data_IF_745935283798
#
_entry.id   IF_745935283798
#
_cell.length_a   1.000
_cell.length_b   1.000
_cell.length_c   1.000
_cell.angle_alpha   90.00
_cell.angle_beta   90.00
_cell.angle_gamma   90.00
#
_symmetry.space_group_name_H-M   'P 1'
#
loop_
_entity.id
_entity.type
_entity.pdbx_description
1 polymer ?
#
# COMPACT_ATOMS: atom_id res chain seq x y z
N UNK A 1 -11.08 8.62 -4.77
CA UNK A 1 -10.89 7.77 -5.42
C UNK A 1 -10.87 7.29 -6.82
N UNK A 2 -9.78 7.44 -7.92
CA UNK A 2 -9.34 7.87 -9.21
C UNK A 2 -10.05 6.77 -9.79
N UNK A 3 -10.97 6.24 -9.27
CA UNK A 3 -11.25 4.87 -10.11
C UNK A 3 -10.58 5.03 -11.71
N UNK A 4 -11.26 5.99 -12.74
CA UNK A 4 -10.80 5.87 -13.99
C UNK A 4 -9.38 5.76 -14.51
N UNK A 5 -9.01 6.45 -13.84
CA UNK A 5 -7.47 6.68 -13.84
C UNK A 5 -6.73 5.18 -13.63
N UNK A 6 -6.64 4.74 -12.90
CA UNK A 6 -6.08 3.59 -12.63
C UNK A 6 -6.70 2.36 -13.70
N UNK A 7 -7.65 2.60 -14.10
CA UNK A 7 -7.93 1.28 -15.14
C UNK A 7 -7.65 1.61 -16.37
N UNK A 8 -7.49 3.12 -16.56
CA UNK A 8 -6.80 3.56 -18.03
C UNK A 8 -5.49 3.11 -18.16
N UNK A 9 -4.69 3.20 -17.01
CA UNK A 9 -2.98 2.58 -16.59
C UNK A 9 -3.02 1.48 -16.87
N UNK A 10 -4.18 0.66 -16.04
CA UNK A 10 -4.22 -1.24 -15.67
C UNK A 10 -4.16 -1.56 -17.66
N UNK A 11 -4.95 -0.84 -18.51
CA UNK A 11 -5.24 -1.26 -19.59
C UNK A 11 -4.21 -0.77 -20.19
N UNK A 12 -3.87 0.44 -20.88
CA UNK A 12 -1.96 0.50 -20.91
C UNK A 12 -1.31 -0.24 -20.96
N UNK A 13 -0.85 -0.76 -19.63
CA UNK A 13 -0.12 -1.62 -19.40
C UNK A 13 -0.13 -3.21 -19.79
N UNK A 14 -1.63 -3.49 -19.76
CA UNK A 14 -2.31 -4.58 -20.76
C UNK A 14 -1.55 -4.84 -22.12
N UNK A 15 -2.18 -3.41 -22.94
CA UNK A 15 -1.19 -3.39 -24.11
C UNK A 15 -0.13 -3.47 -24.66
N UNK A 16 0.78 -2.35 -23.70
CA UNK A 16 2.50 -2.54 -23.96
C UNK A 16 2.98 -3.95 -23.25
N UNK A 17 1.95 -4.85 -22.40
CA UNK A 17 2.46 -6.01 -22.12
C UNK A 17 2.02 -7.08 -23.15
N UNK A 18 1.00 -6.98 -23.97
CA UNK A 18 1.10 -7.67 -24.71
C UNK A 18 1.58 -7.56 -26.37
N UNK A 19 1.83 -6.21 -26.67
CA UNK A 19 2.73 -5.86 -27.33
C UNK A 19 4.37 -6.59 -27.59
N UNK A 20 4.72 -6.26 -26.12
CA UNK A 20 5.91 -7.12 -25.52
C UNK A 20 6.24 -8.44 -25.88
N UNK A 21 4.59 -9.51 -25.38
CA UNK A 21 4.52 -10.37 -26.04
C UNK A 21 4.80 -10.59 -27.71
N UNK A 22 4.27 -9.78 -28.04
CA UNK A 22 4.06 -10.50 -29.99
C UNK A 22 5.60 -10.18 -30.05
N UNK A 23 6.37 -8.74 -29.70
CA UNK A 23 7.14 -8.65 -30.68
C UNK A 23 8.63 -8.86 -29.05
N UNK A 24 8.30 -10.53 -28.58
CA UNK A 24 9.39 -10.84 -27.30
C UNK A 24 10.54 -11.18 -28.22
N UNK A 25 10.36 -12.24 -29.53
CA UNK A 25 10.75 -12.44 -30.41
C UNK A 25 11.74 -11.79 -31.13
N UNK A 26 11.91 -10.58 -31.06
CA UNK A 26 12.91 -9.39 -31.89
C UNK A 26 13.47 -8.42 -30.61
N UNK A 27 13.51 -9.00 -29.46
CA UNK A 27 13.75 -8.17 -28.32
C UNK A 27 15.27 -8.95 -28.22
N UNK A 28 16.51 -8.00 -27.77
CA UNK A 28 17.89 -9.04 -27.79
C UNK A 28 17.81 -9.96 -26.75
N UNK A 29 18.58 -10.79 -26.88
CA UNK A 29 18.41 -11.40 -25.73
C UNK A 29 18.87 -11.42 -24.46
N UNK A 30 20.11 -10.18 -24.33
CA UNK A 30 20.29 -9.22 -22.83
C UNK A 30 19.38 -8.72 -22.46
N UNK A 31 18.50 -7.87 -23.28
CA UNK A 31 17.84 -7.18 -22.76
C UNK A 31 16.46 -8.36 -22.21
N UNK A 32 16.11 -9.28 -22.54
CA UNK A 32 15.13 -10.06 -22.34
C UNK A 32 15.64 -10.73 -20.76
N UNK A 33 16.72 -10.82 -20.39
CA UNK A 33 17.18 -10.99 -19.83
C UNK A 33 17.28 -10.42 -18.34
N UNK A 34 17.67 -8.95 -18.61
CA UNK A 34 17.33 -8.14 -18.17
C UNK A 34 16.12 -7.98 -17.62
N UNK A 35 15.45 -7.30 -17.75
CA UNK A 35 13.79 -7.36 -17.85
C UNK A 35 13.32 -8.42 -16.88
N UNK A 36 13.40 -10.04 -17.40
CA UNK A 36 13.39 -11.12 -16.55
C UNK A 36 13.83 -10.78 -15.03
N UNK A 37 15.04 -10.69 -14.64
CA UNK A 37 15.60 -10.23 -13.54
C UNK A 37 14.82 -9.08 -13.05
N UNK A 38 14.83 -7.76 -13.43
CA UNK A 38 14.06 -7.05 -13.04
C UNK A 38 12.86 -6.68 -12.39
N UNK A 39 11.87 -8.36 -13.17
CA UNK A 39 10.78 -8.11 -12.89
C UNK A 39 10.69 -8.95 -11.42
N UNK A 40 11.37 -10.08 -11.41
CA UNK A 40 12.05 -10.54 -10.27
C UNK A 40 12.58 -9.94 -9.02
N UNK A 41 12.43 -9.24 -9.26
CA UNK A 41 13.32 -8.29 -8.14
C UNK A 41 12.59 -7.13 -7.61
N UNK A 42 11.87 -6.40 -8.63
CA UNK A 42 10.99 -5.59 -8.13
C UNK A 42 9.73 -6.34 -7.13
N UNK A 43 9.40 -7.65 -8.10
CA UNK A 43 8.03 -8.26 -7.17
C UNK A 43 9.11 -8.82 -5.84
N UNK A 44 9.63 -9.53 -5.54
CA UNK A 44 10.55 -10.27 -4.37
C UNK A 44 10.83 -8.80 -3.51
N UNK A 45 11.19 -7.75 -3.71
CA UNK A 45 11.08 -6.31 -3.05
C UNK A 45 9.83 -6.15 -2.50
N UNK A 46 8.97 -5.96 -3.28
CA UNK A 46 7.57 -5.63 -2.81
C UNK A 46 7.07 -6.52 -1.83
N UNK A 47 6.98 -8.33 -2.35
CA UNK A 47 7.15 -8.97 -1.12
C UNK A 47 7.60 -8.84 0.43
N UNK A 48 8.63 -8.77 -0.09
CA UNK A 48 9.70 -8.15 1.35
C UNK A 48 9.02 -7.09 2.11
N UNK A 49 9.16 -6.23 1.27
CA UNK A 49 8.23 -4.96 2.04
C UNK A 49 6.83 -4.94 2.69
N UNK A 50 5.84 -5.67 2.04
CA UNK A 50 4.62 -5.73 2.47
C UNK A 50 4.58 -6.76 3.51
N UNK A 51 5.27 -7.92 3.56
CA UNK A 51 5.58 -8.99 4.50
C UNK A 51 6.35 -8.11 6.03
N UNK A 52 7.50 -7.45 5.82
CA UNK A 52 8.10 -7.26 7.01
C UNK A 52 7.36 -5.64 7.24
N UNK A 53 6.13 -5.31 6.57
CA UNK A 53 5.67 -4.25 6.85
C UNK A 53 6.11 -2.53 6.86
N UNK A 54 7.13 -2.41 5.99
CA UNK A 54 7.91 -1.49 6.09
C UNK A 54 7.41 -0.67 4.51
N UNK A 55 7.48 0.65 5.27
CA UNK A 55 7.26 1.76 3.62
C UNK A 55 7.81 2.56 3.65
N UNK A 56 8.11 3.60 2.54
CA UNK A 56 8.41 5.26 2.53
C UNK A 56 7.14 5.82 3.17
N UNK A 57 8.29 7.22 4.13
CA UNK A 57 7.45 8.02 4.26
C UNK A 57 6.60 8.95 3.21
N UNK A 58 7.28 8.75 1.76
CA UNK A 58 6.23 9.11 0.92
C UNK A 58 5.17 8.46 -0.26
N UNK A 59 3.94 8.79 0.30
CA UNK A 59 3.06 7.72 -0.33
C UNK A 59 3.25 8.10 -2.17
N UNK A 60 3.80 8.85 -2.74
CA UNK A 60 4.17 8.63 -3.90
C UNK A 60 5.39 7.69 -4.21
N UNK A 61 6.35 7.73 -3.32
CA UNK A 61 7.50 6.32 -3.51
C UNK A 61 6.66 5.06 -3.34
N UNK A 62 6.22 4.82 -2.55
CA UNK A 62 5.18 3.49 -2.06
C UNK A 62 4.29 3.19 -3.36
N UNK A 63 3.50 4.07 -3.89
CA UNK A 63 2.78 3.98 -5.22
C UNK A 63 3.58 3.60 -6.32
N UNK A 64 4.90 4.46 -6.72
CA UNK A 64 5.69 3.46 -7.74
C UNK A 64 6.31 2.49 -7.71
N UNK A 65 6.86 2.01 -6.06
CA UNK A 65 7.17 0.77 -5.70
C UNK A 65 6.14 -0.04 -6.12
N UNK A 66 4.98 -0.32 -5.77
CA UNK A 66 3.42 -0.64 -5.83
C UNK A 66 3.53 -1.58 -7.38
N UNK A 67 3.47 -0.09 -8.15
CA UNK A 67 2.88 0.12 -9.51
C UNK A 67 3.96 -0.50 -10.10
N UNK A 68 5.24 -0.48 -10.08
CA UNK A 68 6.90 -1.64 -10.38
C UNK A 68 6.45 -2.79 -10.57
N UNK A 69 6.09 -3.10 -9.25
CA UNK A 69 5.92 -4.30 -9.10
C UNK A 69 4.96 -5.22 -9.53
N UNK A 70 3.72 -4.28 -9.81
CA UNK A 70 2.47 -4.88 -10.51
C UNK A 70 2.92 -5.36 -12.26
N UNK A 71 3.51 -4.04 -12.69
CA UNK A 71 4.15 -4.57 -14.20
C UNK A 71 4.97 -5.42 -14.04
N UNK A 72 5.93 -5.89 -13.23
CA UNK A 72 6.81 -6.87 -13.16
C UNK A 72 5.89 -8.23 -13.11
N UNK A 73 5.02 -8.52 -12.28
CA UNK A 73 4.60 -9.59 -11.93
C UNK A 73 3.54 -9.86 -13.20
N UNK A 74 3.02 -8.90 -13.95
CA UNK A 74 2.28 -8.48 -15.79
C UNK A 74 3.44 -9.66 -16.77
N UNK A 75 4.19 -8.86 -16.63
CA UNK A 75 5.73 -9.38 -17.32
C UNK A 75 5.58 -11.32 -17.13
N UNK A 76 5.90 -11.82 -15.97
CA UNK A 76 6.30 -12.74 -15.74
C UNK A 76 5.16 -13.64 -15.47
N UNK A 77 3.98 -13.14 -15.37
CA UNK A 77 2.20 -13.84 -15.92
C UNK A 77 2.19 -14.11 -17.00
N UNK A 78 3.08 -13.00 -18.18
CA UNK A 78 2.98 -12.92 -19.48
C UNK A 78 3.74 -13.86 -20.13
N UNK A 79 4.98 -14.32 -19.82
CA UNK A 79 6.24 -15.21 -20.09
C UNK A 79 5.59 -16.76 -19.74
N UNK A 80 5.01 -16.74 -18.47
CA UNK A 80 4.65 -18.04 -17.89
C UNK A 80 3.37 -18.09 -19.31
N UNK A 81 2.52 -17.66 -19.81
CA UNK A 81 1.91 -17.83 -20.47
C UNK A 81 2.46 -18.51 -22.04
N UNK A 82 3.61 -18.83 -22.40
CA UNK A 82 4.06 -19.13 -23.38
C UNK A 82 4.95 -20.54 -23.11
N UNK A 83 5.17 -20.76 -21.76
CA UNK A 83 5.60 -22.08 -21.27
C UNK A 83 4.24 -23.27 -21.42
N UNK A 84 4.78 -24.25 -22.15
CA UNK A 84 3.97 -25.74 -22.30
C UNK A 84 3.86 -25.99 -21.12
N UNK A 85 2.30 -26.79 -20.76
CA UNK A 85 1.19 -26.89 -21.04
C UNK A 85 0.64 -25.39 -21.20
N UNK A 86 0.45 -24.87 -22.43
CA UNK A 86 -0.53 -23.60 -22.99
C UNK A 86 -1.64 -23.38 -21.89
N UNK A 87 -2.74 -24.36 -21.94
CA UNK A 87 -4.02 -24.47 -21.06
C UNK A 87 -4.08 -23.67 -19.97
N UNK A 88 -2.85 -25.06 -19.42
CA UNK A 88 -2.79 -24.50 -17.78
C UNK A 88 -2.19 -23.39 -17.33
N UNK A 89 -1.43 -22.71 -18.31
CA UNK A 89 -0.42 -21.82 -17.93
C UNK A 89 -1.55 -20.61 -18.36
N UNK A 90 -2.74 -20.82 -19.27
CA UNK A 90 -3.43 -19.38 -19.12
C UNK A 90 -4.32 -19.26 -17.79
N UNK A 91 -4.86 -20.58 -17.35
CA UNK A 91 -5.70 -20.60 -16.31
C UNK A 91 -5.27 -20.25 -15.10
N UNK A 92 -3.78 -20.64 -14.74
CA UNK A 92 -3.32 -19.88 -13.34
C UNK A 92 -3.14 -18.24 -13.99
N UNK A 93 -2.30 -17.94 -15.18
CA UNK A 93 -2.35 -16.38 -15.18
C UNK A 93 -3.51 -15.44 -14.89
N UNK A 94 -4.73 -16.07 -15.04
CA UNK A 94 -6.17 -15.24 -15.12
C UNK A 94 -5.96 -15.09 -13.48
N UNK A 95 -5.36 -16.44 -13.17
CA UNK A 95 -5.89 -16.64 -11.48
C UNK A 95 -4.68 -15.59 -10.69
N UNK A 96 -3.94 -15.65 -10.90
CA UNK A 96 -2.38 -14.87 -10.56
C UNK A 96 -2.86 -13.20 -11.25
N UNK A 97 -3.87 -12.50 -12.09
CA UNK A 97 -4.19 -11.59 -11.99
C UNK A 97 -4.95 -10.75 -11.16
N UNK A 98 -5.77 -11.72 -10.21
CA UNK A 98 -6.87 -11.54 -9.81
C UNK A 98 -6.39 -10.55 -8.21
N UNK A 99 -5.40 -11.42 -7.69
CA UNK A 99 -4.24 -10.23 -6.91
C UNK A 99 -3.77 -9.04 -6.88
N UNK A 100 -3.30 -8.91 -8.66
CA UNK A 100 -2.71 -7.52 -9.09
C UNK A 100 -4.26 -6.43 -9.32
N UNK A 101 -5.11 -7.28 -9.89
CA UNK A 101 -6.06 -6.09 -9.76
C UNK A 101 -6.87 -5.71 -8.09
N UNK A 102 -6.58 -6.94 -7.31
CA UNK A 102 -7.39 -6.49 -5.96
C UNK A 102 -6.41 -5.49 -5.35
N UNK A 103 -4.72 -5.89 -5.55
CA UNK A 103 -3.72 -4.32 -5.14
C UNK A 103 -3.83 -3.19 -5.82
N UNK A 104 -4.32 -3.47 -6.84
CA UNK A 104 -4.45 -1.93 -7.62
C UNK A 104 -5.41 -1.20 -7.34
N UNK A 105 -6.54 -1.50 -6.71
CA UNK A 105 -7.70 -1.32 -6.33
C UNK A 105 -7.53 -0.61 -4.66
N UNK A 106 -6.80 -1.44 -4.29
CA UNK A 106 -6.61 -1.12 -2.64
C UNK A 106 -5.25 0.11 -2.53
N UNK A 107 -4.48 -0.03 -3.49
CA UNK A 107 -3.62 1.35 -3.55
C UNK A 107 -3.82 2.04 -4.97
N UNK A 108 -5.08 2.59 -5.15
CA UNK A 108 -5.67 3.14 -6.35
C UNK A 108 -3.66 4.38 -6.52
N UNK A 109 -3.95 4.32 -7.98
CA UNK A 109 -2.81 5.15 -8.85
C UNK A 109 -3.14 6.80 -8.61
N UNK A 110 -4.28 7.09 -7.78
CA UNK A 110 -4.63 8.29 -7.76
C UNK A 110 -3.78 8.82 -6.72
N UNK A 111 -3.27 7.95 -5.49
CA UNK A 111 -2.07 8.65 -4.38
C UNK A 111 -0.87 9.22 -5.33
N UNK A 112 -0.72 8.71 -6.44
CA UNK A 112 0.71 9.92 -7.42
C UNK A 112 0.04 10.66 -8.13
N UNK A 113 -1.09 11.71 -8.20
CA UNK A 113 -1.46 12.53 -8.63
C UNK A 113 -2.02 13.32 -7.90
N UNK A 114 -2.76 12.90 -6.50
CA UNK A 114 -3.43 13.58 -5.90
C UNK A 114 -3.15 13.02 -4.33
N UNK A 115 -1.68 13.24 -3.95
CA UNK A 115 -0.92 12.74 -2.84
C UNK A 115 -2.00 13.09 -1.31
N UNK A 116 -2.53 11.95 -0.89
CA UNK A 116 -3.20 12.92 0.29
C UNK A 116 -2.15 13.39 1.37
N UNK A 117 -2.07 14.79 1.87
CA UNK A 117 -1.73 15.44 2.16
C UNK A 117 -1.68 14.62 3.85
N UNK A 118 -1.45 13.63 4.06
CA UNK A 118 -0.82 13.23 5.29
C UNK A 118 0.27 13.44 5.71
N UNK A 119 0.09 14.51 6.73
CA UNK A 119 1.13 14.89 7.53
C UNK A 119 1.28 13.91 8.67
N UNK A 120 2.66 12.97 8.42
CA UNK A 120 2.84 12.31 9.61
C UNK A 120 2.93 13.13 11.03
N UNK A 121 2.31 12.88 12.22
CA UNK A 121 2.46 13.99 13.44
C UNK A 121 3.58 13.29 14.51
N UNK A 122 4.44 13.63 15.14
CA UNK A 122 5.78 13.00 15.93
C UNK A 122 4.70 13.02 17.29
N UNK A 123 5.37 11.87 17.87
CA UNK A 123 4.92 11.33 19.25
C UNK A 123 5.93 11.09 19.58
N UNK A 124 7.21 10.87 19.39
CA UNK A 124 8.41 10.93 19.97
C UNK A 124 9.58 11.30 18.44
N UNK A 125 10.83 11.31 18.39
CA UNK A 125 12.06 11.38 17.23
C UNK A 125 11.71 10.24 16.40
N UNK A 126 11.63 9.05 17.30
CA UNK A 126 11.47 7.87 16.31
C UNK A 126 9.97 6.72 16.29
N UNK A 127 8.90 7.57 16.50
CA UNK A 127 7.55 7.21 16.68
C UNK A 127 6.42 8.24 15.92
N UNK A 128 5.95 7.79 14.74
CA UNK A 128 5.11 8.97 14.28
C UNK A 128 3.43 8.59 14.26
N UNK A 129 2.75 9.05 14.14
CA UNK A 129 1.03 8.75 13.78
C UNK A 129 0.93 9.44 12.12
N UNK A 130 -0.36 8.27 11.57
CA UNK A 130 -0.55 8.98 10.45
C UNK A 130 -2.28 8.61 10.58
N UNK A 131 -2.73 9.51 10.13
CA UNK A 131 -4.42 9.32 9.29
C UNK A 131 -4.60 9.09 8.63
N UNK A 132 -5.43 8.38 7.86
CA UNK A 132 -5.82 7.67 7.28
C UNK A 132 -7.63 7.67 6.85
N UNK A 133 -8.07 8.14 5.85
CA UNK A 133 -9.51 8.24 6.67
C UNK A 133 -10.41 7.28 5.12
N UNK A 134 -11.23 6.23 5.80
CA UNK A 134 -11.57 4.72 5.13
C UNK A 134 -13.06 5.04 4.94
N UNK A 135 -13.86 5.01 4.05
CA UNK A 135 -14.62 4.93 3.55
C UNK A 135 -15.23 3.90 3.11
N UNK A 136 -16.77 3.11 3.59
CA UNK A 136 -17.50 1.91 3.17
C UNK A 136 -19.00 2.28 3.32
N UNK A 137 -19.52 2.27 1.69
CA UNK A 137 -21.01 2.61 2.06
C UNK A 137 -20.94 4.29 2.58
N UNK A 138 -22.26 4.04 3.68
CA UNK A 138 -22.47 4.57 4.30
C UNK A 138 -21.55 5.04 5.65
N UNK A 139 -20.90 4.29 5.83
CA UNK A 139 -20.08 4.32 6.81
C UNK A 139 -18.77 4.58 6.77
N UNK A 140 -18.11 5.66 7.64
CA UNK A 140 -17.03 6.37 7.00
C UNK A 140 -16.12 6.11 8.95
N UNK A 141 -15.04 6.77 8.35
CA UNK A 141 -14.02 6.56 10.14
C UNK A 141 -12.38 6.89 9.43
N UNK A 142 -11.57 7.38 10.60
CA UNK A 142 -10.25 7.39 10.46
C UNK A 142 -9.59 6.27 11.08
N UNK A 143 -8.48 5.57 10.23
CA UNK A 143 -7.55 4.68 10.70
C UNK A 143 -6.19 5.26 11.01
N UNK A 144 -5.80 5.23 12.16
CA UNK A 144 -4.90 5.53 12.75
C UNK A 144 -3.45 4.31 12.70
N UNK A 145 -2.77 4.69 11.53
CA UNK A 145 -1.40 3.55 11.34
C UNK A 145 0.13 4.54 12.42
N UNK A 146 0.83 3.67 13.11
CA UNK A 146 1.45 4.24 13.93
C UNK A 146 2.84 3.60 13.26
N UNK A 147 3.86 4.28 13.34
CA UNK A 147 5.05 4.25 12.48
C UNK A 147 6.42 4.13 13.46
N UNK A 148 7.23 3.38 13.31
CA UNK A 148 8.58 3.77 13.34
C UNK A 148 9.45 3.87 12.70
N UNK A 149 9.81 5.56 12.76
CA UNK A 149 11.17 5.81 12.10
C UNK A 149 12.39 5.76 12.25
N UNK A 150 13.55 4.66 11.66
CA UNK A 150 15.07 4.83 12.24
C UNK A 150 15.69 5.69 11.67
N UNK A 151 16.14 6.55 13.09
CA UNK A 151 16.93 7.20 13.01
C UNK A 151 17.73 7.78 11.80
N UNK A 152 18.65 6.69 11.12
CA UNK A 152 19.67 6.67 10.16
C UNK A 152 19.01 6.55 8.93
N UNK A 153 17.39 6.26 8.42
CA UNK A 153 17.06 6.33 7.32
C UNK A 153 15.49 6.88 7.43
N UNK A 154 15.26 7.97 7.60
CA UNK A 154 14.22 8.84 8.01
C UNK A 154 13.21 8.95 6.80
N UNK A 155 13.44 8.03 6.06
CA UNK A 155 12.77 8.18 5.00
C UNK A 155 12.02 6.91 4.72
N UNK A 156 12.33 6.07 5.74
CA UNK A 156 11.58 5.05 5.56
C UNK A 156 10.97 4.39 7.00
N UNK A 157 9.73 3.87 7.31
CA UNK A 157 9.05 3.71 7.82
C UNK A 157 8.33 2.17 8.32
N UNK A 158 8.42 1.63 9.70
CA UNK A 158 7.93 0.20 9.56
C UNK A 158 6.93 0.45 10.19
N UNK A 159 5.24 -0.09 10.08
CA UNK A 159 4.27 -0.11 10.60
C UNK A 159 4.28 -1.34 11.74
N UNK A 160 3.77 -0.35 13.17
CA UNK A 160 4.14 -0.92 14.68
C UNK A 160 2.50 -1.28 14.94
N UNK A 161 1.73 -0.91 14.71
CA UNK A 161 -0.05 -0.79 14.43
C UNK A 161 -1.00 -0.15 13.93
N UNK A 162 -1.74 -0.68 13.90
CA UNK A 162 -3.12 0.34 13.50
C UNK A 162 -4.44 0.66 14.60
N UNK A 163 -4.85 1.73 14.64
CA UNK A 163 -6.37 1.35 15.27
C UNK A 163 -7.69 2.10 14.53
N UNK A 164 -8.26 1.48 13.70
CA UNK A 164 -9.90 2.05 12.91
C UNK A 164 -10.88 2.69 14.05
N UNK A 165 -11.24 3.93 13.97
CA UNK A 165 -12.09 4.49 14.92
C UNK A 165 -13.36 4.77 13.47
N UNK A 166 -14.47 4.83 14.14
CA UNK A 166 -15.94 5.35 13.36
C UNK A 166 -16.23 6.28 13.35
N UNK A 167 -16.99 7.16 12.60
CA UNK A 167 -17.45 8.43 12.67
C UNK A 167 -18.82 8.48 13.82
N UNK A 168 -19.35 6.94 13.36
CA UNK A 168 -20.89 7.09 14.48
C UNK A 168 -20.88 6.79 15.77
N UNK A 169 -19.02 6.41 16.21
CA UNK A 169 -18.54 6.25 17.88
C UNK A 169 -17.77 7.50 18.07
N UNK A 170 -17.42 8.47 17.59
CA UNK A 170 -16.38 9.17 18.24
C UNK A 170 -16.01 10.13 17.68
N UNK A 171 -15.74 11.50 18.02
CA UNK A 171 -15.58 12.36 16.95
C UNK A 171 -13.69 12.11 16.52
N UNK A 172 -13.80 11.53 15.31
CA UNK A 172 -12.41 10.83 14.67
C UNK A 172 -11.60 11.60 13.94
N UNK A 173 -11.81 12.51 13.31
CA UNK A 173 -11.09 14.07 13.41
C UNK A 173 -9.96 14.39 14.09
N UNK A 174 -10.33 14.46 15.12
CA UNK A 174 -9.74 15.07 16.32
C UNK A 174 -9.37 13.58 17.27
N UNK A 175 -9.03 12.12 16.32
CA UNK A 175 -8.20 10.99 17.09
C UNK A 175 -7.06 11.21 17.40
N UNK A 176 -6.09 11.22 18.22
CA UNK A 176 -5.03 11.36 18.20
C UNK A 176 -3.85 10.40 18.91
N UNK A 177 -2.67 10.24 18.93
CA UNK A 177 -1.85 9.10 19.61
C UNK A 177 -1.05 9.67 20.18
N UNK A 178 -0.62 8.80 22.06
CA UNK A 178 0.50 9.39 22.46
C UNK A 178 1.44 8.94 23.37
N UNK A 179 2.36 8.72 23.67
CA UNK A 179 3.13 7.71 24.08
C UNK A 179 3.01 8.02 25.56
N UNK A 180 2.68 6.60 26.10
CA UNK A 180 2.32 6.96 27.85
C UNK A 180 3.84 7.13 28.68
N UNK A 181 3.53 7.53 30.09
CA UNK A 181 4.69 8.15 30.80
C UNK A 181 5.36 6.97 30.83
N UNK A 182 5.30 5.48 30.86
CA UNK A 182 5.88 4.35 30.98
C UNK A 182 6.99 4.33 29.87
N UNK A 183 6.78 4.96 28.53
CA UNK A 183 7.51 4.90 27.48
C UNK A 183 7.63 3.29 26.53
N UNK A 184 6.38 2.64 27.36
CA UNK A 184 6.62 1.12 26.80
C UNK A 184 5.20 1.08 25.68
N UNK A 185 4.04 1.69 26.05
CA UNK A 185 2.54 2.23 25.37
C UNK A 185 2.37 3.14 25.01
N UNK A 186 1.45 3.01 23.49
CA UNK A 186 1.11 4.04 22.86
C UNK A 186 -0.22 4.56 23.44
N UNK A 187 -0.62 5.03 23.75
CA UNK A 187 -2.30 5.40 24.15
C UNK A 187 -2.69 6.10 22.81
N UNK A 188 -3.80 5.67 22.46
CA UNK A 188 -4.50 6.25 20.89
C UNK A 188 -6.44 6.11 21.73
N UNK A 189 -6.43 7.79 21.14
CA UNK A 189 -7.56 8.02 22.12
C UNK A 189 -8.69 8.93 20.98
N UNK A 190 -9.65 8.59 20.48
CA UNK A 190 -11.18 9.03 19.88
C UNK A 190 -11.77 10.02 21.16
N UNK A 191 -11.90 10.85 20.76
CA UNK A 191 -12.84 11.98 21.84
C UNK A 191 -14.09 11.98 21.84
N UNK A 192 -15.06 12.10 22.05
CA UNK A 192 -16.35 11.92 21.79
C UNK A 192 -16.93 13.16 20.99
N UNK A 193 -18.16 13.31 20.02
CA UNK A 193 -18.37 14.56 19.50
C UNK A 193 -18.75 15.62 20.46
N UNK A 194 -18.78 16.95 20.31
CA UNK A 194 -18.77 18.02 20.79
C UNK A 194 -20.25 18.18 21.95
N UNK A 195 -21.12 17.59 21.37
CA UNK A 195 -22.28 17.21 21.69
C UNK A 195 -22.81 15.95 22.09
N UNK A 196 -22.00 15.13 22.22
CA UNK A 196 -22.11 14.10 23.05
C UNK A 196 -21.34 13.85 24.58
N UNK A 197 -22.03 14.16 25.84
CA UNK A 197 -21.66 13.16 26.87
C UNK A 197 -20.87 11.56 27.28
N UNK A 198 -20.51 11.36 25.46
CA UNK A 198 -20.05 9.73 25.75
C UNK A 198 -18.74 10.01 26.59
N UNK A 199 -17.95 8.42 26.99
CA UNK A 199 -16.38 8.37 27.35
C UNK A 199 -15.71 8.65 25.75
N UNK A 200 -14.89 9.00 25.86
CA UNK A 200 -13.34 8.93 24.65
C UNK A 200 -13.08 7.31 24.90
N UNK A 201 -13.33 7.00 23.66
CA UNK A 201 -12.87 5.32 23.12
C UNK A 201 -11.37 5.41 23.05
N UNK A 202 -10.99 4.95 23.80
CA UNK A 202 -8.97 4.91 24.06
C UNK A 202 -8.82 3.19 23.53
N UNK A 203 -7.61 2.79 23.31
CA UNK A 203 -6.91 1.52 23.21
C UNK A 203 -5.59 2.03 23.64
N UNK A 204 -4.91 1.11 24.25
CA UNK A 204 -3.34 1.27 24.58
C UNK A 204 -2.92 0.04 24.02
N UNK A 205 -1.60 0.16 22.73
CA UNK A 205 -0.88 -0.36 22.10
C UNK A 205 0.26 -0.86 22.73
N UNK A 206 0.91 -2.10 23.50
CA UNK A 206 2.21 -2.35 23.57
C UNK A 206 3.16 -2.07 22.53
N UNK A 207 4.49 -1.27 22.67
CA UNK A 207 5.21 -0.97 22.09
C UNK A 207 6.62 -2.05 21.58
N UNK A 208 6.76 -2.89 20.83
CA UNK A 208 7.73 -3.95 20.45
C UNK A 208 8.69 -3.52 20.49
#
# INVERSE_FOLDING_TARGET
MNIPLTTAVLALLMVAMIELRVFWERVPARLRVFLVRLAVVLVVVQLLITASTWSTGSNFINAIINWCAVAGYMLLILLFTRLHPKWLTTISAIILLIPVFASSVLSPLGNLFTPTPNRPVHITKDLVFERSVWVEGANSGIELYIFRRPSFAPFLRHRLDHVTFNNGQCHTAAAMATLEPDGKNIRVVCPPWPNQNTEPVERIIPLP
#
